data_IF_429914773363
#
_entry.id   IF_429914773363
#
_cell.length_a   1.000
_cell.length_b   1.000
_cell.length_c   1.000
_cell.angle_alpha   90.00
_cell.angle_beta   90.00
_cell.angle_gamma   90.00
#
_symmetry.space_group_name_H-M   'P 1'
#
loop_
_entity.id
_entity.type
_entity.pdbx_description
1 polymer ?
#
# COMPACT_ATOMS: atom_id res chain seq x y z
N UNK A 1 26.09 20.86 9.46
CA UNK A 1 26.29 19.97 9.94
C UNK A 1 27.36 20.46 10.93
N UNK A 2 27.87 20.13 12.15
CA UNK A 2 28.83 20.12 13.26
C UNK A 2 29.23 19.19 14.15
N UNK A 3 30.53 19.18 14.46
CA UNK A 3 30.99 17.51 15.53
C UNK A 3 30.95 18.72 16.69
N UNK A 4 30.63 17.78 17.76
CA UNK A 4 30.54 18.35 19.06
C UNK A 4 31.36 17.62 19.82
N UNK A 5 32.51 18.02 20.07
CA UNK A 5 33.63 17.07 21.52
C UNK A 5 33.24 17.98 22.93
N UNK A 6 32.89 16.77 23.79
CA UNK A 6 32.19 17.02 24.74
C UNK A 6 32.22 15.85 25.90
N UNK A 7 32.07 16.20 27.34
CA UNK A 7 31.43 15.17 28.18
C UNK A 7 30.26 15.06 28.37
N UNK A 8 29.55 13.76 28.72
CA UNK A 8 28.64 13.73 28.98
C UNK A 8 28.28 13.63 30.03
N UNK A 9 27.09 14.44 30.93
CA UNK A 9 26.80 14.13 32.12
C UNK A 9 25.22 14.08 32.53
N UNK A 10 24.76 13.61 33.78
CA UNK A 10 23.57 13.72 33.91
C UNK A 10 22.90 14.34 33.88
N UNK A 11 21.69 14.63 33.27
CA UNK A 11 20.83 15.35 33.68
C UNK A 11 19.11 15.01 33.62
N UNK A 12 18.57 14.78 34.70
CA UNK A 12 17.10 14.39 34.89
C UNK A 12 16.33 15.06 33.95
N UNK A 13 16.72 16.12 33.20
CA UNK A 13 15.30 16.93 32.18
C UNK A 13 15.52 16.57 31.16
N UNK A 14 16.93 16.01 30.54
CA UNK A 14 17.12 15.61 29.61
C UNK A 14 16.40 14.67 29.27
N UNK A 15 15.48 13.84 27.87
CA UNK A 15 14.68 12.96 28.02
C UNK A 15 15.56 11.48 27.63
N UNK A 16 16.69 11.84 27.31
CA UNK A 16 17.96 10.56 27.46
C UNK A 16 17.91 10.10 28.82
N UNK A 17 17.99 10.67 29.98
CA UNK A 17 18.65 11.30 30.82
C UNK A 17 20.45 11.97 31.03
N UNK A 18 20.76 12.42 29.83
CA UNK A 18 22.00 13.07 29.92
C UNK A 18 21.56 14.37 28.94
N UNK A 19 22.70 14.88 29.18
CA UNK A 19 23.24 15.97 28.25
C UNK A 19 24.54 16.12 27.60
N UNK A 20 25.31 16.61 26.88
CA UNK A 20 26.43 16.93 26.54
C UNK A 20 27.19 18.02 26.60
N UNK A 21 27.88 18.10 27.63
CA UNK A 21 28.90 19.30 28.00
C UNK A 21 30.04 19.80 27.22
N UNK A 22 29.30 20.67 25.98
CA UNK A 22 30.61 20.77 25.06
C UNK A 22 31.57 21.47 25.32
N UNK A 23 32.51 20.85 24.93
CA UNK A 23 33.88 21.42 24.89
C UNK A 23 34.11 22.46 23.55
N UNK A 24 33.94 21.77 22.45
CA UNK A 24 34.73 22.10 21.16
C UNK A 24 33.66 21.64 20.41
N UNK A 25 33.01 22.88 19.58
CA UNK A 25 32.44 22.76 18.05
C UNK A 25 32.62 23.08 16.91
N UNK A 26 32.81 21.91 15.85
CA UNK A 26 33.68 21.79 14.92
C UNK A 26 32.16 22.08 13.61
N UNK A 27 32.29 23.14 12.73
CA UNK A 27 31.80 23.35 11.87
C UNK A 27 32.02 22.23 10.48
N UNK A 28 31.42 21.12 10.37
CA UNK A 28 31.76 20.15 9.32
C UNK A 28 31.12 20.32 7.78
N UNK A 29 30.05 21.19 8.22
CA UNK A 29 28.94 21.06 6.75
C UNK A 29 27.83 22.47 6.43
N UNK A 30 27.82 23.57 6.31
CA UNK A 30 26.96 24.61 6.42
C UNK A 30 26.32 25.04 5.72
N UNK A 31 24.57 25.69 6.00
CA UNK A 31 24.10 26.33 4.71
C UNK A 31 24.74 27.67 4.19
N UNK A 32 24.32 28.03 3.27
CA UNK A 32 25.01 29.21 2.53
C UNK A 32 24.15 29.79 2.82
N UNK A 33 23.09 29.84 3.71
CA UNK A 33 21.93 30.61 4.39
C UNK A 33 20.71 30.27 5.32
N UNK A 34 19.75 31.02 5.55
CA UNK A 34 19.00 30.08 6.27
C UNK A 34 17.61 29.60 5.48
N UNK A 35 17.66 28.24 6.42
CA UNK A 35 16.95 27.12 6.17
C UNK A 35 15.22 28.03 5.66
N UNK A 36 14.95 27.55 4.81
CA UNK A 36 13.30 27.83 4.37
C UNK A 36 12.44 27.26 5.17
N UNK A 37 12.56 26.38 6.10
CA UNK A 37 11.73 25.66 7.18
C UNK A 37 12.35 25.64 8.33
N UNK A 38 11.49 26.23 9.41
CA UNK A 38 12.40 26.05 10.64
C UNK A 38 12.05 24.32 11.09
N UNK A 39 13.23 23.26 11.07
CA UNK A 39 12.75 21.68 11.26
C UNK A 39 12.79 21.41 12.35
N UNK A 40 13.57 22.15 13.90
CA UNK A 40 13.47 21.58 15.18
C UNK A 40 12.45 21.97 16.03
N UNK A 41 11.22 22.50 14.88
CA UNK A 41 10.41 22.52 16.08
C UNK A 41 8.94 21.80 15.43
N UNK A 42 8.25 20.99 15.81
CA UNK A 42 7.86 19.78 15.39
C UNK A 42 5.70 20.40 15.01
N UNK A 43 5.50 21.27 16.33
CA UNK A 43 4.46 22.06 16.32
C UNK A 43 4.47 22.82 15.17
N UNK A 44 5.64 23.78 14.76
CA UNK A 44 5.23 24.59 13.48
C UNK A 44 5.49 23.87 12.32
N UNK A 45 6.36 22.90 11.81
CA UNK A 45 6.31 21.76 11.07
C UNK A 45 4.85 20.83 10.73
N UNK A 46 4.09 20.61 11.89
CA UNK A 46 2.87 20.19 11.73
C UNK A 46 1.92 21.29 11.13
N UNK A 47 1.91 22.66 11.47
CA UNK A 47 1.09 23.45 11.41
C UNK A 47 1.43 24.34 9.65
N UNK A 48 2.40 23.47 9.01
CA UNK A 48 2.73 24.10 7.49
C UNK A 48 1.70 23.48 6.64
N UNK A 49 1.41 24.44 5.62
CA UNK A 49 1.00 23.84 4.31
C UNK A 49 1.61 23.08 4.09
N UNK A 50 1.03 21.49 3.27
CA UNK A 50 1.70 20.61 3.02
C UNK A 50 2.33 20.90 1.84
N UNK A 51 1.83 21.71 0.80
CA UNK A 51 2.75 22.24 -0.53
C UNK A 51 4.12 22.53 0.19
N UNK A 52 4.09 23.62 1.01
CA UNK A 52 5.57 24.54 1.32
C UNK A 52 6.49 23.70 1.72
N UNK A 53 5.83 22.32 3.04
CA UNK A 53 6.46 21.33 3.17
C UNK A 53 6.83 20.34 1.80
N UNK A 54 6.01 20.28 1.30
CA UNK A 54 6.76 19.08 -0.65
C UNK A 54 7.39 20.06 -1.07
N UNK A 55 7.79 21.54 -1.33
CA UNK A 55 8.21 22.15 -2.29
C UNK A 55 9.71 22.57 -1.62
N UNK A 56 9.84 22.30 -0.15
CA UNK A 56 11.17 22.03 0.54
C UNK A 56 11.25 20.69 1.18
N UNK A 57 10.98 19.96 0.62
CA UNK A 57 11.33 18.08 1.08
C UNK A 57 12.65 18.12 1.55
N UNK A 58 14.00 18.38 0.86
CA UNK A 58 15.04 18.15 1.56
C UNK A 58 15.22 18.58 2.96
N UNK A 59 14.82 19.50 2.90
CA UNK A 59 14.83 20.36 4.47
C UNK A 59 13.83 19.60 5.23
N UNK A 60 12.53 19.58 5.00
CA UNK A 60 11.36 18.99 5.82
C UNK A 60 11.81 17.84 5.84
N UNK A 61 12.54 16.54 5.63
CA UNK A 61 12.42 15.25 5.32
C UNK A 61 13.75 15.41 6.66
N UNK A 62 14.39 16.06 7.30
CA UNK A 62 15.09 16.32 8.64
C UNK A 62 15.15 17.06 9.56
N UNK A 63 13.31 17.24 9.91
CA UNK A 63 12.68 17.41 11.11
C UNK A 63 12.74 15.58 11.19
N UNK A 64 12.39 15.50 12.59
CA UNK A 64 12.35 14.61 13.50
C UNK A 64 11.09 13.49 13.33
N UNK A 65 10.07 13.96 13.28
CA UNK A 65 8.31 13.69 13.01
C UNK A 65 8.35 13.14 11.53
N UNK A 66 8.85 14.08 10.77
CA UNK A 66 8.94 13.83 9.41
C UNK A 66 9.89 12.17 8.52
N UNK A 67 10.87 12.54 9.53
CA UNK A 67 11.91 11.30 9.12
C UNK A 67 11.60 10.44 9.96
N UNK A 68 10.45 10.17 11.45
CA UNK A 68 10.08 8.91 11.77
C UNK A 68 8.61 8.45 10.91
N UNK A 69 8.17 9.38 10.38
CA UNK A 69 6.99 8.42 9.13
C UNK A 69 7.66 7.80 8.05
N UNK A 70 9.01 8.54 7.55
CA UNK A 70 9.76 7.54 6.63
C UNK A 70 10.48 6.42 7.22
N UNK A 71 10.88 5.83 8.31
CA UNK A 71 11.35 4.55 9.46
C UNK A 71 10.08 3.60 9.70
N UNK A 72 8.91 4.17 10.08
CA UNK A 72 7.98 3.19 9.62
C UNK A 72 7.23 3.08 8.33
N UNK A 73 7.62 3.79 7.28
CA UNK A 73 7.54 2.83 5.67
C UNK A 73 8.61 2.05 5.91
N UNK A 74 9.89 1.85 5.95
CA UNK A 74 10.72 0.95 5.72
C UNK A 74 10.17 -0.01 6.50
N UNK A 75 10.06 0.02 7.87
CA UNK A 75 9.59 -0.64 9.36
C UNK A 75 8.42 -1.34 8.15
N UNK A 76 7.64 -1.15 7.85
CA UNK A 76 6.20 -1.90 6.89
C UNK A 76 7.04 -2.94 5.94
N UNK A 77 7.76 -2.00 5.11
CA UNK A 77 8.57 -3.10 3.83
C UNK A 77 9.22 -4.00 4.33
N UNK A 78 10.23 -4.11 5.47
CA UNK A 78 10.75 -5.10 6.59
C UNK A 78 9.83 -5.72 6.61
N UNK A 79 9.24 -5.65 7.45
CA UNK A 79 8.19 -6.90 8.00
C UNK A 79 7.43 -7.56 6.95
N UNK A 80 6.83 -7.25 5.81
CA UNK A 80 6.32 -7.79 4.35
C UNK A 80 7.59 -8.55 3.49
N UNK A 81 8.95 -7.99 3.75
CA UNK A 81 9.96 -8.84 2.83
C UNK A 81 10.47 -10.45 4.07
N UNK A 82 9.79 -9.85 5.29
CA UNK A 82 10.63 -11.29 6.01
C UNK A 82 9.45 -12.31 5.69
N UNK A 83 8.46 -12.59 4.97
CA UNK A 83 7.95 -13.40 4.66
C UNK A 83 7.95 -14.44 3.94
N UNK A 84 8.85 -14.41 2.90
CA UNK A 84 8.33 -14.73 1.46
C UNK A 84 10.11 -14.87 0.57
N UNK A 85 9.68 -15.48 -0.92
CA UNK A 85 11.29 -15.19 -1.70
C UNK A 85 10.37 -14.14 -2.85
N UNK A 86 11.33 -12.96 -2.99
CA UNK A 86 11.48 -11.81 -3.30
C UNK A 86 11.93 -12.17 -5.12
N UNK A 87 11.39 -11.21 -6.10
CA UNK A 87 12.03 -11.33 -7.28
C UNK A 87 11.74 -10.22 -7.68
N UNK A 88 12.16 -9.82 -8.95
CA UNK A 88 12.36 -8.16 -9.53
C UNK A 88 11.88 -7.97 -11.04
N UNK A 89 10.41 -7.88 -11.09
CA UNK A 89 9.70 -7.21 -12.41
C UNK A 89 10.14 -6.56 -13.24
N UNK A 90 10.20 -6.12 -14.42
CA UNK A 90 10.68 -5.77 -15.02
C UNK A 90 9.84 -4.37 -15.28
N UNK A 91 10.31 -2.98 -14.87
CA UNK A 91 9.46 -1.50 -14.85
C UNK A 91 8.62 -1.25 -16.67
N UNK A 92 9.98 -1.46 -17.60
CA UNK A 92 9.67 -1.35 -18.51
C UNK A 92 8.66 -2.75 -19.24
N UNK A 93 7.56 -2.42 -19.77
CA UNK A 93 6.65 -3.65 -20.81
C UNK A 93 6.03 -2.65 -21.51
N UNK A 94 5.67 -4.26 -22.56
CA UNK A 94 4.83 -3.68 -23.65
C UNK A 94 3.26 -3.09 -23.96
N UNK A 95 2.80 -2.92 -22.65
CA UNK A 95 1.61 -2.89 -22.36
C UNK A 95 0.90 -3.13 -21.36
N UNK A 96 -0.60 -2.65 -20.89
CA UNK A 96 -0.81 -2.62 -19.27
C UNK A 96 -1.19 -3.58 -18.93
N UNK A 97 -1.35 -4.54 -18.04
CA UNK A 97 -1.97 -6.33 -17.59
C UNK A 97 -3.49 -5.57 -17.20
N UNK A 98 -3.86 -4.31 -16.45
CA UNK A 98 -4.26 -3.86 -15.80
C UNK A 98 -5.26 -3.00 -16.43
N UNK A 99 -6.83 -2.52 -16.52
CA UNK A 99 -7.59 -1.54 -16.48
C UNK A 99 -7.79 -0.54 -15.85
N UNK A 100 -8.40 0.48 -16.39
CA UNK A 100 -8.65 2.00 -15.16
C UNK A 100 -7.38 3.01 -15.04
N UNK A 101 -6.49 2.63 -15.28
CA UNK A 101 -5.67 4.06 -15.13
C UNK A 101 -5.11 4.18 -16.68
N UNK A 102 -4.62 5.31 -17.08
CA UNK A 102 -3.51 5.64 -18.23
C UNK A 102 -2.42 5.11 -17.75
N UNK A 103 -1.75 4.81 -19.05
CA UNK A 103 -0.36 4.35 -18.60
C UNK A 103 0.80 5.49 -18.83
N UNK A 104 1.97 5.90 -18.06
CA UNK A 104 2.90 6.42 -18.76
C UNK A 104 3.53 5.40 -20.08
N UNK A 105 3.61 6.44 -21.03
CA UNK A 105 4.08 5.91 -22.13
C UNK A 105 5.86 6.72 -22.36
N UNK A 106 7.18 5.96 -22.28
CA UNK A 106 8.54 6.03 -23.03
C UNK A 106 9.18 5.63 -23.96
N UNK A 107 9.20 6.37 -24.69
CA UNK A 107 10.47 6.06 -25.96
C UNK A 107 11.50 4.78 -25.65
N UNK A 108 11.33 3.97 -26.34
CA UNK A 108 12.53 2.95 -26.13
C UNK A 108 13.03 2.58 -27.24
N UNK A 109 14.09 3.23 -27.81
CA UNK A 109 14.65 3.15 -29.00
C UNK A 109 13.84 3.52 -30.32
N UNK A 110 13.39 3.10 -30.84
CA UNK A 110 12.08 2.67 -32.07
C UNK A 110 11.27 2.14 -31.62
N UNK A 111 10.66 1.88 -30.59
CA UNK A 111 9.40 1.33 -30.07
C UNK A 111 9.26 2.29 -29.16
N UNK A 112 7.37 1.72 -28.65
CA UNK A 112 7.23 2.48 -27.55
C UNK A 112 6.97 1.03 -26.41
N UNK A 113 7.44 1.50 -24.97
CA UNK A 113 7.08 1.21 -23.75
C UNK A 113 6.57 2.11 -22.99
N UNK A 114 6.30 0.91 -21.86
CA UNK A 114 4.84 2.12 -20.99
C UNK A 114 5.88 1.47 -19.74
N UNK A 115 5.72 2.50 -18.41
CA UNK A 115 5.97 2.08 -17.22
C UNK A 115 4.90 1.12 -16.54
N UNK A 116 5.43 0.08 -15.90
CA UNK A 116 4.30 -0.70 -15.22
C UNK A 116 4.02 -0.02 -14.15
N UNK A 117 2.21 -0.70 -14.37
CA UNK A 117 0.97 -0.40 -13.11
C UNK A 117 0.74 -1.87 -11.98
N UNK A 118 1.75 -2.51 -12.60
CA UNK A 118 1.50 -3.28 -11.57
C UNK A 118 2.68 -5.00 -12.16
N UNK A 119 3.14 -5.53 -11.59
CA UNK A 119 3.75 -6.96 -11.08
C UNK A 119 2.82 -8.37 -11.83
N UNK A 120 1.47 -7.77 -11.82
CA UNK A 120 0.50 -8.95 -11.63
C UNK A 120 1.21 -10.02 -12.48
N UNK A 121 1.50 -10.12 -14.26
CA UNK A 121 1.69 -11.02 -14.78
C UNK A 121 2.96 -11.97 -14.49
N UNK A 122 3.73 -11.07 -14.00
CA UNK A 122 5.02 -11.53 -13.80
C UNK A 122 4.93 -12.26 -12.41
N UNK A 123 3.87 -11.79 -11.71
CA UNK A 123 4.26 -12.69 -9.84
C UNK A 123 3.27 -13.92 -10.45
N UNK A 124 2.42 -13.93 -11.41
CA UNK A 124 1.63 -15.13 -11.75
C UNK A 124 2.66 -16.06 -12.21
N UNK A 125 3.39 -15.65 -13.34
CA UNK A 125 4.38 -16.56 -14.04
C UNK A 125 5.09 -17.25 -12.95
N UNK A 126 5.84 -16.28 -12.04
CA UNK A 126 6.70 -16.73 -10.81
C UNK A 126 5.67 -17.87 -10.23
N UNK A 127 4.80 -17.86 -9.29
CA UNK A 127 4.09 -18.77 -8.53
C UNK A 127 4.60 -20.31 -9.70
N UNK A 128 4.58 -20.33 -10.94
CA UNK A 128 5.14 -21.64 -11.52
C UNK A 128 6.73 -22.27 -11.08
N UNK A 129 7.32 -20.95 -10.21
CA UNK A 129 8.73 -21.26 -10.07
C UNK A 129 9.15 -21.28 -8.81
N UNK A 130 8.44 -20.74 -7.96
CA UNK A 130 8.66 -20.74 -6.42
C UNK A 130 7.73 -20.74 -5.72
N UNK A 131 6.57 -20.85 -5.87
CA UNK A 131 5.41 -21.55 -5.08
C UNK A 131 4.72 -20.20 -4.66
N UNK A 132 5.00 -19.65 -4.04
CA UNK A 132 5.44 -18.28 -3.29
C UNK A 132 6.59 -17.37 -3.71
N UNK A 133 6.04 -16.12 -3.93
CA UNK A 133 6.51 -14.77 -4.46
C UNK A 133 6.35 -13.63 -3.87
N UNK A 134 7.05 -12.79 -3.44
CA UNK A 134 6.46 -11.22 -3.49
C UNK A 134 7.10 -10.25 -4.45
N UNK A 135 7.02 -9.44 -4.07
CA UNK A 135 8.33 -8.06 -5.16
C UNK A 135 7.62 -7.18 -3.84
N UNK A 136 8.35 -6.06 -4.17
CA UNK A 136 8.61 -4.62 -3.47
C UNK A 136 9.27 -3.92 -4.37
N UNK A 137 8.71 -2.89 -5.03
CA UNK A 137 8.80 -2.08 -5.62
C UNK A 137 8.15 -0.82 -6.73
N UNK A 138 8.49 0.31 -7.37
CA UNK A 138 7.57 0.99 -7.91
C UNK A 138 6.63 0.72 -8.87
N UNK A 139 5.40 1.33 -9.00
CA UNK A 139 4.17 0.73 -9.72
C UNK A 139 3.91 2.26 -10.39
N UNK A 140 3.18 2.97 -11.57
CA UNK A 140 3.13 3.60 -11.69
C UNK A 140 1.73 3.66 -12.83
N UNK A 141 0.93 4.61 -12.02
CA UNK A 141 -0.63 4.70 -12.15
C UNK A 141 -0.89 6.53 -13.08
N UNK A 142 -1.34 6.57 -14.10
CA UNK A 142 -1.62 8.01 -14.80
C UNK A 142 -3.16 8.36 -13.92
N UNK A 143 -2.70 8.51 -13.01
CA UNK A 143 -4.02 9.00 -12.35
C UNK A 143 -4.41 10.22 -12.67
N UNK A 144 -5.54 10.53 -13.48
CA UNK A 144 -6.11 11.58 -14.03
C UNK A 144 -6.65 12.76 -12.67
N UNK A 145 -6.73 11.72 -11.41
CA UNK A 145 -7.49 12.57 -9.77
C UNK A 145 -6.35 13.10 -9.17
N UNK A 146 -6.16 14.49 -8.77
CA UNK A 146 -5.55 15.24 -7.57
C UNK A 146 -5.89 15.23 -6.79
N UNK A 147 -6.12 13.89 -5.76
CA UNK A 147 -6.75 13.68 -4.42
C UNK A 147 -5.87 13.56 -3.42
N UNK A 148 -6.09 13.28 -2.21
CA UNK A 148 -5.15 13.03 -1.03
C UNK A 148 -5.21 11.83 -0.99
N UNK A 149 -5.52 11.01 -1.26
CA UNK A 149 -5.64 9.28 -1.81
C UNK A 149 -4.68 8.88 -2.97
N UNK A 150 -4.19 9.80 -3.84
CA UNK A 150 -3.72 9.23 -4.97
C UNK A 150 -2.08 9.88 -5.39
N UNK A 151 -1.27 9.07 -5.53
CA UNK A 151 -0.01 9.21 -6.48
C UNK A 151 0.36 8.31 -7.34
N UNK A 152 1.30 9.00 -8.46
CA UNK A 152 1.43 8.71 -9.99
C UNK A 152 2.28 7.47 -9.88
N UNK A 153 3.46 7.30 -8.83
CA UNK A 153 3.92 6.54 -8.58
C UNK A 153 4.39 6.19 -7.10
N UNK A 154 4.10 5.07 -6.82
CA UNK A 154 4.38 4.67 -5.16
C UNK A 154 4.70 3.28 -4.99
N UNK A 155 5.23 2.78 -4.13
CA UNK A 155 5.65 1.52 -3.69
C UNK A 155 4.78 0.16 -3.40
N UNK A 156 4.59 -0.72 -4.70
CA UNK A 156 3.44 -1.51 -4.53
C UNK A 156 4.37 -2.45 -3.64
N UNK A 157 3.64 -3.72 -2.92
CA UNK A 157 3.85 -4.41 -1.83
C UNK A 157 3.00 -5.84 -2.68
N UNK A 158 3.16 -6.15 -3.55
CA UNK A 158 2.64 -7.43 -4.20
C UNK A 158 3.14 -9.13 -3.75
N UNK A 159 2.23 -9.86 -4.02
CA UNK A 159 2.29 -11.37 -3.44
C UNK A 159 1.27 -12.05 -4.31
N UNK A 160 1.99 -13.66 -4.81
CA UNK A 160 1.34 -14.10 -5.50
C UNK A 160 1.51 -15.68 -4.81
N UNK A 161 0.94 -16.80 -4.57
CA UNK A 161 1.00 -17.96 -3.88
C UNK A 161 0.07 -18.88 -5.22
N UNK A 162 0.90 -19.94 -5.00
CA UNK A 162 -0.16 -21.15 -5.68
C UNK A 162 -0.26 -22.34 -4.67
N UNK A 163 -1.04 -23.44 -5.28
CA UNK A 163 -1.54 -24.39 -4.44
C UNK A 163 -2.46 -24.46 -3.43
N UNK A 164 -3.07 -23.00 -3.68
CA UNK A 164 -4.36 -23.06 -2.75
C UNK A 164 -5.34 -23.50 -2.51
N UNK A 165 -6.31 -23.92 -1.73
CA UNK A 165 -7.71 -24.31 -1.79
C UNK A 165 -8.50 -23.52 -1.88
N UNK A 166 -8.55 -22.25 -1.73
CA UNK A 166 -9.41 -21.43 -1.68
C UNK A 166 -8.50 -20.17 -1.82
N UNK A 167 -9.58 -18.54 -1.69
CA UNK A 167 -9.22 -17.45 -1.77
C UNK A 167 -8.87 -16.75 -0.29
N UNK A 168 -9.54 -17.65 0.50
CA UNK A 168 -9.13 -17.64 1.74
C UNK A 168 -8.01 -17.64 2.45
N UNK A 169 -7.35 -18.77 1.83
CA UNK A 169 -5.63 -18.76 2.11
C UNK A 169 -4.92 -17.67 2.22
N UNK A 170 -5.54 -16.91 0.71
CA UNK A 170 -4.93 -15.50 0.73
C UNK A 170 -5.25 -14.90 2.37
N UNK A 171 -6.59 -14.47 2.18
CA UNK A 171 -7.02 -13.72 3.63
C UNK A 171 -6.31 -13.92 5.05
N UNK A 172 -5.66 -15.51 5.23
CA UNK A 172 -5.23 -15.69 6.32
C UNK A 172 -4.07 -15.12 6.45
N UNK A 173 -3.12 -15.28 5.11
CA UNK A 173 -1.55 -15.11 5.21
C UNK A 173 -1.76 -13.73 5.30
N UNK A 174 -2.23 -12.63 4.51
CA UNK A 174 -2.55 -11.34 4.41
C UNK A 174 -3.19 -11.06 6.15
N UNK A 175 -3.99 -11.52 6.93
CA UNK A 175 -4.29 -11.11 8.25
C UNK A 175 -2.72 -11.63 9.35
N UNK A 176 -2.25 -12.79 9.47
CA UNK A 176 -0.98 -12.65 9.92
C UNK A 176 0.18 -11.93 9.23
N UNK A 177 0.39 -11.43 8.60
CA UNK A 177 0.99 -10.67 8.11
C UNK A 177 1.33 -9.09 8.69
N UNK A 178 -0.28 -8.85 8.30
CA UNK A 178 0.06 -7.50 9.39
C UNK A 178 -0.09 -7.86 11.01
N UNK A 179 -0.79 -8.78 11.46
CA UNK A 179 -0.07 -8.92 12.94
C UNK A 179 1.73 -9.16 12.73
N UNK A 180 2.24 -9.69 12.01
CA UNK A 180 3.89 -9.39 12.36
C UNK A 180 4.19 -8.04 11.96
N UNK A 181 3.56 -7.51 11.07
CA UNK A 181 4.19 -6.00 10.72
C UNK A 181 3.86 -4.86 12.25
N UNK A 182 2.59 -5.39 12.57
CA UNK A 182 2.36 -4.17 13.68
C UNK A 182 3.10 -4.77 15.07
N UNK A 183 3.29 -5.41 15.26
CA UNK A 183 3.93 -6.26 16.13
C UNK A 183 5.49 -6.04 16.30
N UNK A 184 5.91 -6.16 15.13
CA UNK A 184 7.62 -5.26 14.49
C UNK A 184 7.65 -4.41 14.67
N UNK A 185 6.51 -3.27 14.68
CA UNK A 185 6.21 -1.81 14.22
C UNK A 185 6.10 -1.19 15.63
N UNK A 186 5.46 -1.93 16.57
CA UNK A 186 5.40 -1.59 17.90
C UNK A 186 6.90 -1.64 18.91
N UNK A 187 7.10 -3.16 18.76
CA UNK A 187 8.63 -3.08 19.05
C UNK A 187 10.13 -2.65 18.75
N UNK A 188 9.99 -2.17 17.58
CA UNK A 188 10.92 -1.41 16.85
C UNK A 188 11.16 -0.12 16.49
N UNK A 189 10.51 -0.05 16.31
CA UNK A 189 9.40 2.00 15.88
C UNK A 189 8.83 2.03 16.90
N UNK A 190 9.06 1.89 18.24
CA UNK A 190 8.69 3.08 19.25
C UNK A 190 8.77 4.17 19.59
N UNK A 191 9.75 4.37 19.23
CA UNK A 191 10.04 5.65 19.30
C UNK A 191 9.46 6.88 18.04
N UNK A 192 9.85 6.22 17.07
CA UNK A 192 9.08 6.71 15.85
C UNK A 192 7.14 6.66 15.66
N UNK A 193 6.60 5.41 17.05
CA UNK A 193 5.26 5.73 16.62
C UNK A 193 5.00 6.59 17.82
N UNK A 194 6.11 7.38 18.73
CA UNK A 194 6.02 7.81 19.69
C UNK A 194 6.03 9.50 19.35
N UNK A 195 6.42 9.97 18.27
CA UNK A 195 7.00 11.28 17.67
C UNK A 195 5.45 11.47 16.73
N UNK A 196 4.91 10.34 16.19
CA UNK A 196 4.27 10.97 15.05
C UNK A 196 2.69 11.07 15.37
N UNK A 197 2.25 9.41 16.58
CA UNK A 197 1.17 9.83 17.11
C UNK A 197 0.84 10.18 18.35
N UNK A 198 2.01 10.00 19.33
CA UNK A 198 2.36 10.64 20.26
C UNK A 198 2.86 9.51 22.01
N UNK A 199 3.26 10.15 22.50
CA UNK A 199 4.02 9.59 23.56
C UNK A 199 3.10 8.38 24.27
N UNK A 200 3.71 7.21 23.79
CA UNK A 200 3.31 5.69 24.85
C UNK A 200 2.04 4.97 23.84
N UNK A 201 1.49 6.13 23.08
CA UNK A 201 0.49 5.49 21.70
C UNK A 201 1.52 4.54 20.89
N UNK A 202 0.68 3.47 20.15
CA UNK A 202 0.79 1.79 20.33
C UNK A 202 -0.05 1.62 19.32
N UNK A 203 0.05 0.63 17.86
CA UNK A 203 -0.98 0.21 17.04
C UNK A 203 -1.57 -0.73 17.96
N UNK A 204 -2.54 -1.43 17.07
CA UNK A 204 -3.81 -2.43 17.99
C UNK A 204 -2.85 -4.00 17.94
N UNK A 205 -3.12 -4.10 19.38
CA UNK A 205 -2.67 -5.72 18.83
C UNK A 205 -3.64 -6.83 18.32
N UNK A 206 -3.17 -6.77 16.97
CA UNK A 206 -4.21 -7.80 16.38
C UNK A 206 -3.97 -9.15 16.64
N UNK A 207 -3.30 -10.06 17.64
CA UNK A 207 -3.30 -11.13 17.94
C UNK A 207 -4.65 -11.56 18.52
N UNK A 208 -5.33 -10.69 19.48
CA UNK A 208 -5.94 -10.75 20.35
C UNK A 208 -7.22 -10.21 19.60
N UNK A 209 -7.83 -10.01 18.07
CA UNK A 209 -8.55 -9.21 17.46
C UNK A 209 -8.62 -10.01 16.28
N UNK A 210 -10.18 -10.44 15.89
CA UNK A 210 -10.49 -11.22 15.11
C UNK A 210 -10.92 -10.19 14.21
N UNK A 211 -9.95 -10.12 12.87
CA UNK A 211 -10.50 -9.04 11.42
C UNK A 211 -11.81 -10.13 11.01
N UNK A 212 -12.88 -9.30 10.95
CA UNK A 212 -13.97 -9.45 10.61
C UNK A 212 -14.14 -9.48 8.90
N UNK A 213 -14.91 -10.24 8.54
CA UNK A 213 -15.53 -10.42 7.10
C UNK A 213 -16.37 -9.83 6.69
N UNK A 214 -16.97 -9.59 5.39
CA UNK A 214 -18.22 -9.13 4.97
C UNK A 214 -18.56 -9.65 3.33
N UNK A 215 -19.36 -9.78 2.79
CA UNK A 215 -19.34 -9.85 1.53
C UNK A 215 -20.16 -8.27 1.06
N UNK A 216 -19.51 -8.22 -0.23
CA UNK A 216 -19.77 -7.49 -0.80
C UNK A 216 -21.36 -6.97 -1.36
N UNK A 217 -22.24 -7.43 -1.65
CA UNK A 217 -23.69 -7.60 -1.42
C UNK A 217 -24.40 -7.15 0.14
N UNK A 218 -23.67 -7.82 1.09
CA UNK A 218 -24.19 -7.52 2.34
C UNK A 218 -23.30 -6.25 2.85
N UNK A 219 -22.84 -6.14 2.96
CA UNK A 219 -21.97 -4.64 3.22
C UNK A 219 -23.08 -3.04 2.37
N UNK A 220 -22.82 -3.45 1.06
CA UNK A 220 -24.30 -2.43 0.65
C UNK A 220 -25.00 -2.10 1.64
N UNK A 221 -26.21 -3.43 1.59
CA UNK A 221 -27.07 -3.37 2.33
C UNK A 221 -27.35 -3.16 3.99
N UNK A 222 -26.15 -3.62 4.57
CA UNK A 222 -25.66 -3.13 5.24
C UNK A 222 -25.61 -1.13 5.67
N UNK A 223 -25.15 -0.44 4.77
CA UNK A 223 -24.64 0.58 4.77
C UNK A 223 -26.05 1.31 4.43
N UNK A 224 -26.88 1.08 3.47
CA UNK A 224 -27.88 1.59 3.51
C UNK A 224 -28.84 1.30 4.31
N UNK A 225 -29.12 0.05 5.01
CA UNK A 225 -30.21 -0.27 6.03
C UNK A 225 -30.08 0.85 7.37
N UNK A 226 -28.55 0.82 7.76
CA UNK A 226 -27.85 1.51 9.22
C UNK A 226 -27.48 2.98 8.68
N UNK A 227 -26.95 3.42 7.48
CA UNK A 227 -27.37 5.20 7.71
C UNK A 227 -28.49 5.86 6.74
N UNK A 228 -29.15 5.29 6.55
CA UNK A 228 -30.19 5.28 5.62
C UNK A 228 -29.70 6.04 4.67
N UNK A 229 -28.93 5.77 3.90
CA UNK A 229 -28.25 6.74 2.49
C UNK A 229 -28.18 5.55 1.33
N UNK A 230 -28.92 6.05 0.22
CA UNK A 230 -28.98 5.23 -1.21
C UNK A 230 -27.38 5.17 -1.61
N UNK A 231 -27.03 3.84 -2.10
CA UNK A 231 -25.91 3.28 -2.70
C UNK A 231 -25.66 4.02 -4.15
N UNK A 232 -24.86 4.32 -4.35
CA UNK A 232 -24.28 5.41 -5.46
C UNK A 232 -24.14 4.50 -6.55
N UNK A 233 -23.30 3.80 -6.28
CA UNK A 233 -22.40 2.96 -7.12
C UNK A 233 -22.61 1.02 -6.57
N UNK A 234 -23.55 0.68 -7.99
CA UNK A 234 -23.74 -1.03 -7.29
C UNK A 234 -22.68 -1.53 -7.62
N UNK A 235 -21.28 -1.32 -8.18
CA UNK A 235 -20.62 -2.32 -8.63
C UNK A 235 -19.35 -1.86 -7.77
N UNK A 236 -19.24 -0.87 -6.90
CA UNK A 236 -17.88 -0.18 -5.99
C UNK A 236 -18.55 -0.12 -4.71
N UNK A 237 -17.39 -0.07 -3.76
CA UNK A 237 -17.47 1.03 -2.85
C UNK A 237 -17.03 2.11 -2.79
N UNK A 238 -17.86 3.14 -2.58
CA UNK A 238 -17.87 4.41 -2.53
C UNK A 238 -16.63 4.84 -1.42
N UNK A 239 -15.98 6.30 -1.62
CA UNK A 239 -15.19 6.33 -0.38
C UNK A 239 -15.93 6.16 1.27
N UNK A 240 -16.97 6.99 1.23
CA UNK A 240 -17.98 6.74 1.93
C UNK A 240 -18.36 5.93 2.57
N UNK A 241 -18.99 4.53 1.92
CA UNK A 241 -18.79 3.27 2.05
C UNK A 241 -17.87 2.69 3.25
N UNK A 242 -16.49 3.22 2.30
CA UNK A 242 -15.62 2.24 2.83
C UNK A 242 -14.70 2.75 3.73
N UNK A 243 -15.23 4.07 4.80
CA UNK A 243 -15.22 5.01 5.73
C UNK A 243 -15.86 4.48 6.94
N UNK A 244 -17.06 4.40 6.38
CA UNK A 244 -18.16 3.82 7.60
C UNK A 244 -18.33 2.38 7.57
N UNK A 245 -17.90 1.58 6.78
CA UNK A 245 -17.48 0.16 7.17
C UNK A 245 -16.63 -0.30 8.13
N UNK A 246 -15.06 0.50 7.61
CA UNK A 246 -13.93 0.72 8.58
C UNK A 246 -14.69 1.15 10.28
N UNK A 247 -15.38 2.13 10.40
CA UNK A 247 -15.58 2.37 11.58
C UNK A 247 -17.01 2.31 12.27
N UNK A 248 -17.75 1.34 11.76
CA UNK A 248 -18.78 0.37 11.92
C UNK A 248 -18.50 -1.16 12.87
N UNK A 249 -17.04 -2.04 11.94
CA UNK A 249 -16.30 -3.07 12.41
C UNK A 249 -14.98 -2.17 13.59
N UNK A 250 -14.75 -1.30 13.24
CA UNK A 250 -14.29 -1.00 14.43
C UNK A 250 -14.54 -0.79 16.01
N UNK A 251 -15.87 -0.24 15.65
CA UNK A 251 -16.82 -0.23 16.85
C UNK A 251 -17.41 -1.09 17.37
N UNK A 252 -17.51 -2.27 16.50
CA UNK A 252 -18.07 -3.46 16.73
C UNK A 252 -17.18 -4.84 17.43
N UNK A 253 -15.99 -4.55 16.91
CA UNK A 253 -14.82 -5.87 17.09
C UNK A 253 -13.63 -5.68 17.55
N UNK A 254 -13.89 -4.33 17.49
CA UNK A 254 -12.02 -3.51 18.17
C UNK A 254 -11.13 -3.68 16.64
N UNK A 255 -11.74 -4.13 15.53
CA UNK A 255 -10.52 -4.49 14.58
C UNK A 255 -10.23 -3.08 13.45
N UNK A 256 -9.30 -2.37 13.63
CA UNK A 256 -9.09 -1.17 12.10
C UNK A 256 -8.85 -2.00 10.82
N UNK A 257 -8.89 -3.48 10.98
CA UNK A 257 -8.83 -4.17 9.42
C UNK A 257 -10.33 -4.51 9.56
N UNK A 258 -10.40 -4.56 8.51
CA UNK A 258 -11.76 -5.58 7.75
C UNK A 258 -11.93 -6.09 6.06
N UNK A 259 -12.28 -7.28 6.35
CA UNK A 259 -12.54 -8.02 4.37
C UNK A 259 -13.50 -7.50 4.06
N UNK A 260 -13.57 -6.95 2.87
CA UNK A 260 -14.79 -6.94 1.89
C UNK A 260 -14.50 -7.91 1.18
N UNK A 261 -15.43 -8.94 0.36
CA UNK A 261 -15.09 -10.44 0.10
C UNK A 261 -16.26 -10.30 -1.31
N UNK A 262 -15.84 -10.85 -2.55
CA UNK A 262 -17.17 -11.09 -3.53
C UNK A 262 -17.76 -10.43 -3.98
N UNK A 263 -16.44 -9.37 -4.65
CA UNK A 263 -16.95 -8.24 -5.61
C UNK A 263 -17.65 -8.35 -6.58
N UNK A 264 -17.99 -7.48 -7.74
CA UNK A 264 -18.48 -7.76 -8.84
C UNK A 264 -17.68 -8.23 -10.25
N UNK A 265 -17.94 -9.59 -10.61
CA UNK A 265 -16.87 -9.51 -11.76
C UNK A 265 -16.72 -8.57 -12.94
N UNK A 266 -17.75 -7.64 -12.92
CA UNK A 266 -17.59 -6.51 -14.13
C UNK A 266 -16.46 -5.28 -13.46
N UNK A 267 -15.90 -5.32 -12.17
CA UNK A 267 -15.31 -4.47 -11.72
C UNK A 267 -13.84 -5.00 -11.74
N UNK A 268 -13.76 -6.82 -11.80
CA UNK A 268 -12.46 -7.10 -10.98
C UNK A 268 -11.60 -7.22 -12.68
N UNK A 269 -10.08 -7.45 -12.76
CA UNK A 269 -9.61 -7.48 -13.97
C UNK A 269 -10.11 -8.97 -14.46
N UNK A 270 -9.73 -9.11 -15.42
CA UNK A 270 -9.80 -10.01 -16.97
C UNK A 270 -9.21 -11.79 -16.13
N UNK A 271 -8.23 -12.15 -15.55
CA UNK A 271 -7.59 -12.65 -14.92
C UNK A 271 -8.31 -13.36 -13.43
N UNK A 272 -9.00 -12.46 -12.77
CA UNK A 272 -9.58 -12.70 -11.67
C UNK A 272 -10.66 -14.11 -11.59
N UNK A 273 -10.55 -14.95 -10.99
CA UNK A 273 -11.24 -15.84 -10.90
C UNK A 273 -13.23 -15.68 -10.25
N UNK A 274 -14.09 -16.09 -11.65
CA UNK A 274 -15.21 -15.29 -11.18
C UNK A 274 -15.62 -16.86 -10.08
N UNK A 275 -16.32 -16.80 -9.42
CA UNK A 275 -17.24 -17.33 -8.11
C UNK A 275 -18.33 -18.58 -8.81
N UNK A 276 -17.91 -19.61 -8.83
CA UNK A 276 -18.52 -20.96 -9.41
C UNK A 276 -20.15 -21.03 -8.90
N UNK A 277 -19.86 -20.21 -8.06
CA UNK A 277 -21.79 -20.42 -7.68
C UNK A 277 -22.40 -19.33 -7.79
N UNK A 278 -21.96 -18.12 -8.25
CA UNK A 278 -22.49 -17.18 -8.53
C UNK A 278 -21.60 -16.63 -9.50
N UNK A 279 -21.35 -16.15 -10.56
CA UNK A 279 -20.50 -15.94 -12.01
C UNK A 279 -20.76 -14.51 -11.82
N UNK A 280 -21.85 -13.82 -11.02
CA UNK A 280 -21.69 -12.16 -11.19
C UNK A 280 -20.83 -11.71 -10.38
N UNK A 281 -20.29 -12.70 -9.88
CA UNK A 281 -19.09 -11.92 -8.26
C UNK A 281 -18.10 -12.55 -9.23
N UNK A 282 -16.88 -12.46 -7.64
CA UNK A 282 -15.31 -13.02 -8.30
C UNK A 282 -15.07 -13.31 -6.75
N UNK A 283 -13.95 -14.56 -6.99
CA UNK A 283 -13.42 -15.17 -5.59
C UNK A 283 -12.38 -14.00 -5.07
N UNK A 284 -12.68 -13.13 -4.42
CA UNK A 284 -11.81 -11.60 -4.45
C UNK A 284 -11.98 -10.69 -3.23
N UNK A 285 -11.73 -10.27 -2.81
CA UNK A 285 -11.27 -9.37 -1.60
C UNK A 285 -10.85 -7.83 -1.92
N UNK A 286 -11.64 -7.22 -0.51
CA UNK A 286 -10.33 -5.98 -0.59
C UNK A 286 -9.82 -5.92 0.81
N UNK A 287 -9.04 -5.60 1.69
CA UNK A 287 -8.94 -5.51 2.90
C UNK A 287 -8.80 -3.72 3.39
N UNK A 288 -9.81 -3.56 4.33
CA UNK A 288 -9.67 -2.08 4.45
C UNK A 288 -9.01 -1.56 5.75
N UNK A 289 -8.45 -0.61 5.68
CA UNK A 289 -7.34 -0.10 7.22
C UNK A 289 -8.41 0.91 7.95
N UNK A 290 -8.73 1.44 8.33
CA UNK A 290 -9.46 2.37 9.42
C UNK A 290 -10.66 3.02 8.01
N UNK A 291 -11.04 2.19 6.97
CA UNK A 291 -11.54 2.45 6.16
C UNK A 291 -11.47 3.37 4.73
N UNK A 292 -10.47 2.68 4.87
CA UNK A 292 -8.91 3.09 3.02
C UNK A 292 -9.12 1.53 2.42
N UNK A 293 -9.72 1.53 1.15
CA UNK A 293 -8.63 0.42 0.91
C UNK A 293 -7.53 0.40 0.77
N UNK A 294 -6.39 -0.74 1.19
CA UNK A 294 -5.22 -0.93 1.37
C UNK A 294 -4.80 -2.14 0.43
N UNK A 295 -5.48 -2.61 -0.18
CA UNK A 295 -5.40 -3.60 -0.56
C UNK A 295 -6.35 -4.22 -1.27
N UNK A 296 -5.60 -4.89 -2.60
CA UNK A 296 -7.46 -5.67 -3.38
C UNK A 296 -6.48 -7.30 -3.53
N UNK A 297 -7.05 -7.91 -3.32
CA UNK A 297 -6.72 -9.61 -3.80
C UNK A 297 -8.06 -10.24 -4.07
N UNK A 298 -7.14 -11.58 -4.97
CA UNK A 298 -8.14 -13.06 -5.01
C UNK A 298 -7.29 -13.91 -5.66
N UNK A 299 -8.15 -15.12 -5.88
CA UNK A 299 -8.12 -16.59 -6.43
C UNK A 299 -7.95 -15.76 -8.23
N UNK A 300 -7.02 -16.36 -9.15
CA UNK A 300 -6.91 -16.33 -10.41
C UNK A 300 -7.33 -17.12 -11.16
N UNK A 301 -7.75 -17.28 -12.40
CA UNK A 301 -7.78 -17.91 -13.27
C UNK A 301 -6.73 -18.91 -13.51
N UNK A 302 -6.53 -20.06 -13.08
CA UNK A 302 -5.10 -20.91 -13.77
C UNK A 302 -5.62 -21.72 -15.01
N UNK A 303 -6.89 -22.20 -15.60
CA UNK A 303 -7.11 -22.77 -16.24
C UNK A 303 -7.14 -22.12 -17.51
N UNK A 304 -6.02 -22.69 -18.78
CA UNK A 304 -6.27 -21.94 -19.69
C UNK A 304 -7.72 -21.60 -20.80
N UNK A 305 -8.82 -22.55 -21.06
CA UNK A 305 -9.45 -22.52 -21.40
C UNK A 305 -10.65 -21.58 -20.82
N UNK A 306 -10.62 -21.91 -19.60
CA UNK A 306 -11.62 -20.88 -18.62
C UNK A 306 -10.59 -19.01 -18.67
N UNK A 307 -9.69 -18.86 -19.02
CA UNK A 307 -8.99 -17.90 -18.90
C UNK A 307 -9.37 -17.09 -20.66
N UNK A 308 -9.21 -17.75 -21.32
CA UNK A 308 -9.67 -17.87 -23.04
C UNK A 308 -11.21 -17.14 -23.01
N UNK A 309 -11.91 -18.00 -22.40
CA UNK A 309 -13.25 -17.65 -21.90
C UNK A 309 -13.88 -16.20 -21.91
N UNK A 310 -13.16 -16.03 -20.77
CA UNK A 310 -12.89 -14.81 -19.67
C UNK A 310 -12.42 -13.76 -20.46
N UNK A 311 -11.95 -13.94 -21.20
CA UNK A 311 -10.84 -12.69 -22.19
C UNK A 311 -12.03 -12.39 -22.99
N UNK A 312 -12.76 -13.09 -23.89
CA UNK A 312 -13.61 -13.43 -25.33
C UNK A 312 -15.07 -12.82 -24.85
N UNK A 313 -15.65 -13.16 -23.46
CA UNK A 313 -16.64 -12.41 -22.55
C UNK A 313 -16.71 -11.29 -22.86
N UNK A 314 -15.36 -10.49 -22.31
CA UNK A 314 -14.99 -9.35 -22.13
C UNK A 314 -14.30 -8.67 -23.66
N UNK A 315 -14.49 -9.14 -24.23
CA UNK A 315 -14.42 -8.62 -25.89
C UNK A 315 -13.14 -8.31 -25.95
N UNK A 316 -11.72 -8.80 -25.55
CA UNK A 316 -10.93 -9.07 -25.40
C UNK A 316 -10.04 -10.06 -26.81
N UNK A 317 -9.61 -9.41 -27.27
CA UNK A 317 -8.44 -10.58 -28.30
C UNK A 317 -7.62 -11.55 -27.28
N UNK A 318 -7.86 -13.01 -26.90
CA UNK A 318 -6.83 -13.45 -27.09
C UNK A 318 -5.65 -13.68 -27.71
N UNK A 319 -5.19 -13.21 -28.92
CA UNK A 319 -3.92 -13.09 -29.34
C UNK A 319 -2.95 -11.78 -29.12
N UNK A 320 -3.74 -11.05 -28.88
CA UNK A 320 -3.07 -9.94 -28.07
C UNK A 320 -2.37 -9.79 -27.34
N UNK A 321 -2.63 -11.16 -26.22
CA UNK A 321 -2.06 -11.43 -24.87
C UNK A 321 -1.47 -12.93 -25.05
N UNK A 322 -0.78 -13.57 -26.06
CA UNK A 322 -0.40 -14.92 -26.13
C UNK A 322 0.53 -14.66 -25.05
N UNK A 323 1.64 -13.64 -24.88
CA UNK A 323 2.95 -14.30 -24.05
C UNK A 323 2.18 -14.26 -22.85
N UNK A 324 0.96 -13.85 -21.72
CA UNK A 324 0.07 -13.92 -21.18
C UNK A 324 -0.56 -15.21 -20.79
N UNK A 325 -1.02 -15.50 -21.83
CA UNK A 325 -1.29 -17.19 -22.31
C UNK A 325 -0.40 -17.95 -22.14
N UNK A 326 0.38 -17.74 -21.92
CA UNK A 326 1.73 -18.81 -22.68
C UNK A 326 1.71 -19.84 -21.28
N UNK A 327 2.07 -18.82 -20.13
CA UNK A 327 1.88 -19.47 -19.06
C UNK A 327 0.92 -20.57 -18.51
N UNK A 328 -0.57 -20.06 -18.52
CA UNK A 328 -1.71 -20.83 -18.71
C UNK A 328 -1.58 -22.29 -18.70
N UNK A 329 -1.11 -22.23 -20.45
CA UNK A 329 -0.77 -22.86 -21.62
C UNK A 329 0.47 -24.16 -21.30
N UNK A 330 0.94 -23.83 -20.60
CA UNK A 330 2.29 -24.93 -20.22
C UNK A 330 1.44 -25.05 -18.44
N UNK A 331 0.96 -24.98 -17.89
CA UNK A 331 0.18 -25.31 -16.63
C UNK A 331 0.88 -24.42 -15.55
N UNK A 332 -0.14 -23.58 -15.42
CA UNK A 332 -0.17 -23.41 -13.14
C UNK A 332 -0.97 -23.41 -12.54
N UNK A 333 -0.37 -23.90 -11.18
CA UNK A 333 -1.27 -24.40 -10.30
C UNK A 333 -2.48 -23.58 -9.73
N UNK A 334 -3.82 -24.16 -9.41
CA UNK A 334 -4.33 -23.11 -8.53
C UNK A 334 -3.48 -21.97 -7.85
N UNK A 335 -4.10 -20.76 -7.97
CA UNK A 335 -3.11 -19.45 -7.11
C UNK A 335 -3.74 -18.20 -6.97
N UNK A 336 -3.23 -17.60 -6.39
CA UNK A 336 -3.81 -16.27 -6.04
C UNK A 336 -2.94 -15.51 -5.27
N UNK A 337 -3.19 -14.24 -5.60
CA UNK A 337 -2.69 -13.18 -4.28
C UNK A 337 -3.40 -11.35 -4.10
N UNK A 338 -2.47 -10.91 -3.54
CA UNK A 338 -3.09 -9.70 -3.65
C UNK A 338 -1.67 -8.49 -4.03
N UNK A 339 -1.92 -7.18 -3.95
CA UNK A 339 -1.21 -6.01 -4.15
C UNK A 339 -1.60 -5.25 -3.04
N UNK A 340 -1.09 -4.43 -2.41
CA UNK A 340 -1.13 -3.41 -1.47
C UNK A 340 -0.29 -2.13 -1.92
N UNK A 341 -0.93 -0.95 -1.62
CA UNK A 341 0.17 0.43 -1.71
C UNK A 341 0.94 0.53 -0.09
N UNK A 342 1.93 0.81 -0.11
CA UNK A 342 2.64 0.61 1.19
C UNK A 342 2.32 2.53 1.48
N UNK A 343 2.20 3.18 0.66
CA UNK A 343 1.96 4.64 1.19
C UNK A 343 0.51 4.94 1.81
N UNK A 344 -0.62 3.80 1.19
CA UNK A 344 -1.97 3.97 1.88
C UNK A 344 -1.54 3.08 3.08
N UNK A 345 -0.70 2.34 3.49
CA UNK A 345 -0.67 1.60 4.68
C UNK A 345 -0.44 2.29 5.75
N UNK A 346 0.60 3.14 5.37
CA UNK A 346 1.85 3.98 6.41
C UNK A 346 0.37 5.41 6.79
N UNK A 347 -0.55 5.81 5.42
CA UNK A 347 -1.08 6.64 5.88
C UNK A 347 -2.10 6.48 7.08
N UNK A 348 -2.83 5.24 6.95
CA UNK A 348 -3.87 4.87 8.16
C UNK A 348 -2.92 4.69 9.38
N UNK A 349 -2.06 3.88 9.05
CA UNK A 349 -1.48 3.71 10.53
C UNK A 349 -1.09 4.39 11.38
N UNK A 350 -0.88 5.65 10.45
CA UNK A 350 0.25 7.14 11.35
C UNK A 350 -1.28 7.93 11.59
N UNK A 351 -2.57 7.88 10.86
CA UNK A 351 -3.22 8.58 10.73
C UNK A 351 -2.62 9.97 10.20
N UNK A 352 -2.11 10.18 8.79
CA UNK A 352 -1.92 11.33 7.96
C UNK A 352 -3.26 11.55 7.64
N UNK A 353 -3.01 12.93 6.92
CA UNK A 353 -4.04 13.54 6.37
C UNK A 353 -3.98 13.15 4.64
N UNK A 354 -2.94 13.12 4.40
CA UNK A 354 -2.53 13.25 2.96
C UNK A 354 -1.28 11.99 2.64
N UNK A 355 -1.97 11.09 1.83
CA UNK A 355 -0.79 10.16 1.13
C UNK A 355 0.81 10.49 0.62
N UNK A 356 0.95 11.76 0.61
CA UNK A 356 2.27 12.93 0.02
C UNK A 356 3.26 12.59 1.08
N UNK A 357 2.73 12.28 2.24
CA UNK A 357 3.62 12.38 3.97
C UNK A 357 4.28 11.07 3.50
N UNK A 358 3.47 10.11 3.60
CA UNK A 358 3.89 9.06 3.67
C UNK A 358 4.97 8.42 2.37
N UNK A 359 5.23 9.49 1.28
CA UNK A 359 6.20 8.97 0.65
C UNK A 359 7.36 10.40 0.42
N UNK A 360 8.56 9.92 0.57
CA UNK A 360 9.80 10.98 0.80
C UNK A 360 9.57 11.82 -0.36
N UNK A 361 9.55 11.78 -2.03
CA UNK A 361 9.44 12.67 -2.87
C UNK A 361 8.46 11.84 -3.34
N UNK A 362 7.32 12.38 -3.48
CA UNK A 362 5.70 12.31 -3.88
C UNK A 362 5.66 12.70 -5.34
N UNK A 363 5.02 11.42 -6.28
CA UNK A 363 4.87 12.11 -7.36
C UNK A 363 2.65 12.46 -7.45
N UNK A 364 2.87 13.06 -8.62
CA UNK A 364 1.27 13.17 -8.34
C UNK A 364 1.18 13.98 -9.86
N UNK A 365 0.15 13.97 -10.24
CA UNK A 365 -0.74 14.56 -11.78
C UNK A 365 0.31 16.44 -11.57
N UNK A 366 0.60 16.83 -10.45
CA UNK A 366 1.34 18.15 -10.51
C UNK A 366 2.49 18.23 -9.99
N UNK A 367 3.15 17.56 -9.95
CA UNK A 367 4.53 17.24 -9.07
C UNK A 367 5.50 16.45 -9.81
N UNK A 368 6.58 16.91 -10.03
CA UNK A 368 7.72 16.07 -10.91
C UNK A 368 8.79 16.25 -10.27
N UNK A 369 9.07 17.55 -9.15
CA UNK A 369 10.58 17.97 -8.66
C UNK A 369 9.76 17.87 -6.99
N UNK A 370 11.20 17.40 -6.35
CA UNK A 370 10.87 17.77 -4.64
C UNK A 370 10.39 19.02 -4.24
#
# INVERSE_FOLDING_TARGET
WVLLDGRIAADARSPLGFDIRMETITKVGGAVGSLPLEISNDRKIKNLQLDTMLNNRVVALRNPRIRAIMRVADGVMYGFRSFLREFVPPKLVMGGAEGGADMFMVKYFDQRAYLNQSPQQYKQAMVGVFEKVFTVGPVFRGENSNTPRHLTEFQGMDLEMGFIDSFEDLMELEARMFVSIFDLLNREYADELDLVLGKGQRLPDLKTVQIPQIRFADAKELYAKTSGKKITDPVDLSPEEEKWLGQHFLAETGSPLVFVTHYPSVKRPFYAMDDPENPRYTLSYDLLLHGLEITTGGQRIHDYEQQVAKMKKRHMDPADFENYLTMHKYGLPPHGGFGLGMERVVEKLLGLENIREAAAFPRDRNRLQP
#
